data_IF_863273532629
#
_entry.id   IF_863273532629
#
_cell.length_a   1.000
_cell.length_b   1.000
_cell.length_c   1.000
_cell.angle_alpha   90.00
_cell.angle_beta   90.00
_cell.angle_gamma   90.00
#
_symmetry.space_group_name_H-M   'P 1'
#
loop_
_entity.id
_entity.type
_entity.pdbx_description
1 polymer ?
#
# COMPACT_ATOMS: atom_id res chain seq x y z
N UNK A 1 -24.19 -26.94 0.00
CA UNK A 1 -23.42 -25.69 0.64
C UNK A 1 -23.76 -24.54 -0.26
N UNK A 2 -23.63 -24.53 -1.72
CA UNK A 2 -23.61 -23.72 -2.50
C UNK A 2 -25.37 -23.52 -2.54
N UNK A 3 -26.01 -24.30 -2.25
CA UNK A 3 -27.94 -24.05 -2.57
C UNK A 3 -28.18 -23.14 -1.28
N UNK A 4 -27.40 -23.60 0.06
CA UNK A 4 -27.63 -22.86 1.54
C UNK A 4 -27.41 -21.41 0.84
N UNK A 5 -26.13 -20.99 0.20
CA UNK A 5 -25.39 -19.36 -0.03
C UNK A 5 -26.37 -18.42 -1.50
N UNK A 6 -26.78 -19.78 -2.08
CA UNK A 6 -28.21 -18.82 -3.09
C UNK A 6 -29.64 -18.21 -2.24
N UNK A 7 -29.86 -19.34 -1.78
CA UNK A 7 -31.14 -18.99 -0.41
C UNK A 7 -31.01 -17.50 0.20
N UNK A 8 -29.46 -18.03 0.85
CA UNK A 8 -29.43 -16.73 1.68
C UNK A 8 -28.71 -15.14 0.39
N UNK A 9 -29.20 -15.26 -0.71
CA UNK A 9 -28.60 -14.13 -1.46
C UNK A 9 -27.13 -13.14 -1.22
N UNK A 10 -26.60 -14.87 -0.96
CA UNK A 10 -24.38 -14.26 -0.91
C UNK A 10 -24.47 -14.56 -2.60
N UNK A 11 -24.05 -13.13 -2.72
CA UNK A 11 -23.11 -13.21 -4.47
C UNK A 11 -22.06 -14.50 -3.98
N UNK A 12 -21.74 -14.78 -3.30
CA UNK A 12 -20.75 -15.80 -3.29
C UNK A 12 -20.69 -17.12 -4.14
N UNK A 13 -22.03 -17.05 -4.34
CA UNK A 13 -22.64 -18.65 -4.56
C UNK A 13 -22.47 -18.93 -5.96
N UNK A 14 -22.47 -17.83 -7.08
CA UNK A 14 -22.33 -17.61 -8.21
C UNK A 14 -20.26 -16.98 -8.71
N UNK A 15 -19.76 -16.83 -7.78
CA UNK A 15 -18.54 -16.24 -7.83
C UNK A 15 -17.59 -17.19 -8.38
N UNK A 16 -16.52 -17.39 -8.91
CA UNK A 16 -15.82 -17.90 -9.45
C UNK A 16 -14.83 -18.77 -8.60
N UNK A 17 -14.39 -19.88 -8.45
CA UNK A 17 -13.88 -20.49 -8.00
C UNK A 17 -12.20 -19.81 -7.08
N UNK A 18 -11.92 -19.68 -7.94
CA UNK A 18 -10.50 -18.46 -8.13
C UNK A 18 -10.87 -17.15 -7.21
N UNK A 19 -11.46 -16.68 -7.63
CA UNK A 19 -12.04 -15.69 -6.37
C UNK A 19 -11.93 -15.97 -5.22
N UNK A 20 -12.73 -17.26 -4.88
CA UNK A 20 -13.06 -17.86 -3.67
C UNK A 20 -11.94 -18.13 -2.76
N UNK A 21 -11.31 -18.79 -3.78
CA UNK A 21 -9.55 -19.30 -3.04
C UNK A 21 -8.94 -18.09 -2.85
N UNK A 22 -8.64 -17.27 -3.35
CA UNK A 22 -8.23 -16.06 -3.29
C UNK A 22 -8.23 -14.74 -2.35
N UNK A 23 -9.40 -15.02 -2.11
CA UNK A 23 -10.11 -14.56 -0.73
C UNK A 23 -10.16 -15.24 0.06
N UNK A 24 -9.92 -16.01 0.56
CA UNK A 24 -9.88 -16.87 1.47
C UNK A 24 -8.15 -16.96 2.09
N UNK A 25 -7.15 -16.39 1.18
CA UNK A 25 -5.46 -16.51 1.53
C UNK A 25 -5.75 -15.53 1.92
N UNK A 26 -6.09 -13.89 1.55
CA UNK A 26 -6.47 -12.38 2.27
C UNK A 26 -6.65 -12.40 3.00
N UNK A 27 -8.15 -13.06 3.26
CA UNK A 27 -8.84 -13.30 4.69
C UNK A 27 -7.21 -14.04 5.84
N UNK A 28 -7.05 -15.19 5.55
CA UNK A 28 -5.82 -15.91 6.36
C UNK A 28 -4.72 -15.30 6.70
N UNK A 29 -4.37 -13.69 6.09
CA UNK A 29 -3.31 -13.02 6.06
C UNK A 29 -3.43 -11.52 6.82
N UNK A 30 -4.51 -11.19 7.04
CA UNK A 30 -5.33 -10.48 7.64
C UNK A 30 -5.60 -11.04 9.19
N UNK A 31 -6.02 -12.13 9.08
CA UNK A 31 -6.90 -12.71 10.68
C UNK A 31 -5.38 -12.99 11.63
N UNK A 32 -4.41 -13.38 10.55
CA UNK A 32 -3.07 -13.44 11.62
C UNK A 32 -2.34 -12.34 11.65
N UNK A 33 -2.64 -11.36 10.95
CA UNK A 33 -1.93 -10.09 11.87
C UNK A 33 -2.80 -9.12 12.49
N UNK A 34 -3.93 -9.90 12.51
CA UNK A 34 -5.24 -8.90 13.39
C UNK A 34 -5.09 -9.74 15.17
N UNK A 35 -4.60 -11.18 14.96
CA UNK A 35 -3.87 -12.02 16.11
C UNK A 35 -2.98 -11.15 16.34
N UNK A 36 -1.74 -11.01 15.63
CA UNK A 36 -1.09 -10.62 16.32
C UNK A 36 -0.85 -9.30 16.72
N UNK A 37 -1.75 -8.82 16.62
CA UNK A 37 -2.11 -7.37 16.66
C UNK A 37 -2.75 -7.33 17.86
N UNK A 38 -3.65 -8.03 18.69
CA UNK A 38 -4.40 -8.62 19.80
C UNK A 38 -3.27 -8.35 20.94
N UNK A 39 -2.44 -9.62 20.27
CA UNK A 39 -1.23 -9.88 21.59
C UNK A 39 -0.43 -9.27 21.94
N UNK A 40 0.27 -8.61 20.61
CA UNK A 40 1.14 -7.42 20.49
C UNK A 40 0.37 -5.95 21.62
N UNK A 41 -0.94 -5.85 21.46
CA UNK A 41 -1.26 -4.49 22.40
C UNK A 41 -2.09 -5.42 23.46
N UNK A 42 -2.04 -6.44 23.66
CA UNK A 42 -1.91 -7.06 25.73
C UNK A 42 -0.67 -7.39 26.20
N UNK A 43 0.33 -7.43 25.40
CA UNK A 43 1.64 -7.62 25.86
C UNK A 43 2.27 -6.25 26.13
N UNK A 44 2.27 -4.74 25.10
CA UNK A 44 2.49 -3.75 25.53
C UNK A 44 1.38 -3.01 26.57
N UNK A 45 0.44 -3.60 26.75
CA UNK A 45 -0.56 -3.56 27.96
C UNK A 45 0.24 -3.79 29.52
N UNK A 46 0.43 -5.17 29.33
CA UNK A 46 0.97 -5.51 30.68
C UNK A 46 2.52 -4.91 30.79
N UNK A 47 3.39 -4.79 29.81
CA UNK A 47 4.72 -4.11 29.59
C UNK A 47 4.34 -2.94 30.63
N UNK A 48 3.53 -1.79 30.14
CA UNK A 48 3.35 -0.50 30.86
C UNK A 48 3.06 -0.80 32.42
N UNK A 49 2.01 -1.87 32.63
CA UNK A 49 1.12 -1.65 34.15
C UNK A 49 2.55 -2.10 34.86
N UNK A 50 3.24 -3.05 34.68
CA UNK A 50 3.95 -3.41 35.75
C UNK A 50 5.07 -2.95 36.37
N UNK A 51 5.29 -1.68 35.26
CA UNK A 51 6.63 -0.90 35.28
C UNK A 51 6.23 0.73 35.89
N UNK A 52 4.55 0.54 35.83
CA UNK A 52 4.35 1.41 36.91
C UNK A 52 4.90 2.21 38.20
N UNK A 53 5.62 2.86 38.59
CA UNK A 53 6.39 3.27 39.71
C UNK A 53 5.19 3.85 40.49
N UNK A 54 4.94 2.92 42.24
CA UNK A 54 4.39 3.70 43.20
C UNK A 54 5.35 3.94 44.15
N UNK A 55 5.50 5.00 44.79
CA UNK A 55 5.91 5.42 45.91
C UNK A 55 5.10 4.78 46.99
N UNK A 56 6.28 4.54 48.12
CA UNK A 56 5.65 3.85 49.26
C UNK A 56 5.73 5.23 50.13
N UNK A 57 4.78 5.47 51.63
CA UNK A 57 5.07 6.53 52.10
C UNK A 57 5.96 7.09 52.22
N UNK A 58 7.16 6.28 52.70
CA UNK A 58 8.37 6.63 53.05
C UNK A 58 9.30 6.94 52.24
N UNK A 59 9.41 6.53 50.89
CA UNK A 59 10.04 7.31 49.62
C UNK A 59 9.60 8.80 49.81
N UNK A 60 10.79 9.74 49.77
CA UNK A 60 10.67 10.85 49.26
C UNK A 60 10.26 10.90 47.60
N UNK A 61 9.53 12.15 47.38
CA UNK A 61 9.39 12.18 45.97
C UNK A 61 9.89 12.75 45.07
N UNK A 62 11.19 12.87 44.96
CA UNK A 62 12.89 13.23 44.51
C UNK A 62 13.38 12.63 44.11
N UNK A 63 13.34 11.32 44.17
CA UNK A 63 14.41 10.11 44.26
C UNK A 63 13.85 9.23 43.45
N UNK A 64 14.45 9.21 42.06
CA UNK A 64 14.20 8.03 41.18
C UNK A 64 13.87 6.62 41.80
N UNK A 65 13.15 5.80 41.93
CA UNK A 65 13.56 4.14 42.38
C UNK A 65 15.27 4.20 41.82
N UNK A 66 15.73 3.52 43.57
CA UNK A 66 17.12 2.86 43.27
C UNK A 66 17.63 1.88 41.81
N UNK A 67 16.49 0.97 42.15
CA UNK A 67 16.99 -0.41 41.23
C UNK A 67 15.82 -0.27 39.99
N UNK A 68 15.87 1.16 39.22
CA UNK A 68 15.42 1.26 38.33
C UNK A 68 16.17 1.14 37.17
N UNK A 69 16.47 0.32 35.88
CA UNK A 69 17.24 0.47 34.71
C UNK A 69 16.98 1.12 33.35
N UNK A 70 17.45 2.20 33.16
CA UNK A 70 16.93 3.32 32.21
C UNK A 70 17.17 2.54 30.92
N UNK A 71 18.39 1.81 30.49
CA UNK A 71 18.03 1.23 29.39
C UNK A 71 17.16 0.17 28.62
N UNK A 72 17.41 -0.88 30.17
CA UNK A 72 16.47 -1.77 29.71
C UNK A 72 14.47 -1.38 29.55
N UNK A 73 14.63 -0.37 30.33
CA UNK A 73 13.12 0.43 30.51
C UNK A 73 12.87 0.57 28.85
N UNK A 74 13.88 1.87 28.42
CA UNK A 74 13.95 2.18 27.04
C UNK A 74 13.74 0.84 26.08
N UNK A 75 14.53 0.04 25.87
CA UNK A 75 15.07 -1.11 24.94
C UNK A 75 13.44 -1.76 24.90
N UNK A 76 12.73 -1.96 25.63
CA UNK A 76 11.73 -2.83 26.16
C UNK A 76 10.34 -1.73 25.94
N UNK A 77 10.54 -0.43 26.03
CA UNK A 77 9.56 0.55 25.42
C UNK A 77 9.05 0.42 23.80
N UNK A 78 10.58 0.81 23.61
CA UNK A 78 10.81 0.65 21.95
C UNK A 78 10.15 -0.64 21.27
N UNK A 79 10.76 -1.34 21.88
CA UNK A 79 10.59 -2.79 21.40
C UNK A 79 8.72 -3.14 21.28
N UNK A 80 8.31 -2.99 22.33
CA UNK A 80 6.97 -3.14 22.29
C UNK A 80 6.22 -2.14 21.02
N UNK A 81 6.51 -0.56 21.54
CA UNK A 81 5.91 -0.18 20.18
C UNK A 81 6.35 0.04 19.16
N UNK A 82 7.27 -0.76 18.30
CA UNK A 82 7.81 -1.10 17.38
C UNK A 82 6.85 -2.52 16.93
N UNK A 83 6.95 -3.40 17.86
CA UNK A 83 5.56 -4.49 17.88
C UNK A 83 4.79 -4.52 17.41
N UNK A 84 3.78 -3.16 18.22
CA UNK A 84 2.44 -2.90 18.23
C UNK A 84 2.23 -2.01 16.79
N UNK A 85 2.99 -1.10 16.76
CA UNK A 85 3.09 -0.23 15.46
C UNK A 85 2.97 -1.15 14.16
N UNK A 86 3.90 -1.55 13.94
CA UNK A 86 4.19 -2.97 12.79
C UNK A 86 3.22 -4.38 12.69
N UNK A 87 2.31 -4.31 13.65
CA UNK A 87 1.40 -5.37 14.01
C UNK A 87 0.05 -4.65 13.21
N UNK A 88 0.08 -3.27 14.23
CA UNK A 88 -1.46 -2.53 13.35
C UNK A 88 -1.01 -2.22 11.99
N UNK A 89 0.11 -1.56 11.67
CA UNK A 89 0.12 -1.62 10.38
C UNK A 89 0.32 -2.70 9.17
N UNK A 90 0.62 -3.64 9.54
CA UNK A 90 0.28 -4.92 9.01
C UNK A 90 -0.90 -5.19 8.54
N UNK A 91 -2.28 -4.99 9.86
CA UNK A 91 -3.73 -5.53 9.58
C UNK A 91 -3.91 -4.30 8.64
N UNK A 92 -3.75 -3.22 8.72
CA UNK A 92 -4.59 -2.42 7.91
C UNK A 92 -4.32 -2.50 6.82
N UNK A 93 -2.89 -2.73 6.32
CA UNK A 93 -2.49 -3.44 4.94
C UNK A 93 -2.94 -4.07 3.68
N UNK A 94 -3.22 -5.41 5.21
CA UNK A 94 -3.63 -7.09 4.55
C UNK A 94 -5.17 -6.59 4.25
N UNK A 95 -5.40 -5.86 5.54
CA UNK A 95 -7.04 -5.90 5.33
C UNK A 95 -7.48 -4.86 4.29
N UNK A 96 -6.77 -3.63 3.73
CA UNK A 96 -7.09 -3.09 2.62
C UNK A 96 -6.60 -3.86 1.75
N UNK A 97 -6.03 -4.68 1.28
CA UNK A 97 -6.03 -5.55 0.53
C UNK A 97 -7.22 -6.91 0.54
N UNK A 98 -7.48 -6.95 1.50
CA UNK A 98 -8.64 -7.99 1.25
C UNK A 98 -10.08 -7.37 1.15
N UNK A 99 -9.71 -6.06 1.83
CA UNK A 99 -11.30 -5.16 1.34
C UNK A 99 -11.74 -5.41 -0.51
N UNK A 100 -10.11 -4.22 -0.70
CA UNK A 100 -10.14 -3.97 -2.44
C UNK A 100 -9.60 -5.19 -3.35
N UNK A 101 -9.90 -6.46 -2.37
CA UNK A 101 -9.56 -7.57 -3.79
C UNK A 101 -8.42 -7.83 -4.40
N UNK A 102 -7.09 -7.05 -4.00
CA UNK A 102 -6.01 -6.69 -4.27
C UNK A 102 -4.50 -7.99 -3.86
N UNK A 103 -4.08 -8.82 -4.66
CA UNK A 103 -3.58 -9.48 -4.17
C UNK A 103 -1.80 -9.13 -4.25
N UNK A 104 -1.43 -7.91 -4.72
CA UNK A 104 -0.28 -7.78 -5.31
C UNK A 104 0.32 -5.81 -5.13
N UNK A 105 1.41 -6.02 -4.57
CA UNK A 105 1.29 -4.22 -4.79
C UNK A 105 1.36 -3.57 -6.40
N UNK A 106 1.83 -4.50 -7.13
CA UNK A 106 1.85 -3.75 -8.43
C UNK A 106 -0.33 -3.39 -8.83
N UNK A 107 -0.80 -4.76 -8.23
CA UNK A 107 -2.57 -4.28 -8.91
C UNK A 107 -2.83 -3.19 -7.80
N UNK A 108 -1.57 -2.93 -6.45
CA UNK A 108 -2.23 -2.04 -5.75
C UNK A 108 -2.25 -0.72 -6.44
N UNK A 109 -1.14 -0.50 -7.01
CA UNK A 109 -1.09 0.48 -7.78
C UNK A 109 -1.84 1.06 -8.40
N UNK A 110 -2.30 0.28 -9.51
CA UNK A 110 -3.85 0.78 -10.64
C UNK A 110 -4.60 0.21 -10.01
N UNK A 111 -5.63 -0.65 -9.32
CA UNK A 111 -6.75 -0.47 -8.69
C UNK A 111 -6.50 0.91 -8.16
N UNK A 112 -5.97 1.28 -7.05
CA UNK A 112 -5.71 2.87 -6.43
C UNK A 112 -5.91 3.99 -7.32
N UNK A 113 -4.73 3.98 -8.62
CA UNK A 113 -4.95 4.77 -9.61
C UNK A 113 -6.31 4.82 -9.93
N UNK A 114 -7.56 3.73 -10.68
CA UNK A 114 -7.81 3.76 -11.22
C UNK A 114 -9.22 4.10 -10.15
N UNK A 115 -8.75 4.01 -8.55
CA UNK A 115 -10.19 4.46 -8.19
C UNK A 115 -10.13 6.07 -7.50
N UNK A 116 -8.75 6.46 -8.30
CA UNK A 116 -8.73 7.73 -7.58
C UNK A 116 -8.95 8.83 -8.77
N UNK A 117 -9.59 8.18 -10.30
CA UNK A 117 -9.85 8.47 -11.14
C UNK A 117 -8.27 9.19 -11.82
N UNK A 118 -7.73 8.54 -11.72
CA UNK A 118 -5.88 8.70 -12.59
C UNK A 118 -6.64 7.87 -13.93
N UNK A 119 -6.91 7.23 -14.23
CA UNK A 119 -7.28 6.58 -15.39
C UNK A 119 -8.46 7.72 -16.42
N UNK A 120 -9.24 8.19 -15.97
CA UNK A 120 -9.75 9.29 -16.49
C UNK A 120 -9.25 10.46 -16.90
N UNK A 121 -8.17 10.96 -15.44
CA UNK A 121 -7.33 12.01 -15.87
C UNK A 121 -6.19 11.64 -17.06
N UNK A 122 -5.57 10.45 -17.15
CA UNK A 122 -4.85 10.25 -18.33
C UNK A 122 -6.03 10.14 -20.08
N UNK A 123 -6.95 9.95 -19.51
CA UNK A 123 -7.53 9.59 -21.15
C UNK A 123 -8.00 11.34 -21.18
N UNK A 124 -8.46 12.06 -19.85
CA UNK A 124 -8.40 13.96 -20.48
C UNK A 124 -6.90 13.83 -20.65
N UNK A 125 -6.32 13.71 -20.51
CA UNK A 125 -4.66 14.48 -20.68
C UNK A 125 -4.03 13.96 -22.08
N UNK A 126 -4.53 12.63 -22.51
CA UNK A 126 -4.19 12.18 -24.16
C UNK A 126 -5.41 12.96 -24.40
N UNK A 127 -6.64 13.30 -24.51
CA UNK A 127 -7.07 14.01 -24.70
C UNK A 127 -7.01 15.76 -25.19
N UNK A 128 -6.14 15.84 -24.66
CA UNK A 128 -5.74 17.72 -24.56
C UNK A 128 -5.27 17.52 -25.65
N UNK A 129 -5.73 18.82 -26.29
CA UNK A 129 -4.87 18.65 -27.78
C UNK A 129 -3.44 19.26 -27.63
N UNK A 130 -2.86 18.51 -28.70
CA UNK A 130 -1.47 18.30 -28.34
C UNK A 130 -0.91 20.02 -28.76
N UNK A 131 0.22 21.08 -27.75
CA UNK A 131 0.63 21.26 -28.18
C UNK A 131 1.37 21.51 -29.28
N UNK A 132 1.36 22.67 -30.42
CA UNK A 132 1.63 22.84 -31.76
C UNK A 132 3.56 22.72 -31.80
N UNK A 133 4.14 22.68 -31.38
CA UNK A 133 5.52 22.22 -30.93
C UNK A 133 5.54 20.71 -30.70
N UNK A 134 4.78 20.27 -29.81
CA UNK A 134 4.53 18.44 -29.31
C UNK A 134 4.05 17.75 -30.85
N UNK A 135 3.42 18.43 -31.44
CA UNK A 135 2.94 17.64 -32.43
C UNK A 135 4.04 17.29 -33.57
N UNK A 136 4.51 18.61 -33.49
CA UNK A 136 5.88 19.13 -34.71
C UNK A 136 6.78 17.74 -34.49
N UNK A 137 7.10 17.56 -32.94
CA UNK A 137 8.34 16.65 -32.72
C UNK A 137 7.66 14.96 -33.09
N UNK A 138 6.70 14.71 -32.43
CA UNK A 138 5.94 13.42 -33.00
C UNK A 138 5.69 13.21 -34.15
N UNK A 139 5.35 14.13 -35.25
CA UNK A 139 5.37 13.49 -36.63
C UNK A 139 7.08 13.46 -36.63
N UNK A 140 7.96 14.21 -36.91
CA UNK A 140 9.32 14.02 -36.78
C UNK A 140 10.00 13.08 -36.58
N UNK A 141 9.63 12.28 -34.57
CA UNK A 141 9.84 10.95 -34.57
C UNK A 141 9.04 9.77 -35.58
N UNK A 142 8.13 9.99 -35.62
CA UNK A 142 6.74 8.87 -36.36
C UNK A 142 7.23 9.03 -37.82
N UNK A 143 7.72 9.99 -39.17
CA UNK A 143 8.95 9.48 -40.12
C UNK A 143 10.15 9.11 -40.16
N UNK A 144 10.77 9.41 -38.90
CA UNK A 144 11.96 9.07 -39.15
C UNK A 144 11.89 7.48 -38.52
N UNK A 145 10.71 6.84 -37.61
CA UNK A 145 10.76 5.45 -37.59
C UNK A 145 9.78 4.71 -38.31
N UNK A 146 9.18 5.38 -39.09
CA UNK A 146 8.61 5.05 -40.61
C UNK A 146 9.74 4.63 -41.73
N UNK A 147 10.73 5.05 -41.54
CA UNK A 147 11.64 5.19 -42.74
C UNK A 147 11.11 5.89 -43.73
N UNK A 148 10.67 6.85 -43.47
CA UNK A 148 10.45 8.11 -44.85
C UNK A 148 11.38 9.00 -44.74
N UNK A 149 11.84 9.32 -44.11
CA UNK A 149 13.21 9.90 -43.56
C UNK A 149 14.38 9.90 -44.92
N UNK A 150 13.96 10.27 -46.09
CA UNK A 150 14.95 10.70 -47.30
C UNK A 150 16.47 11.32 -46.92
N UNK A 151 17.27 11.09 -46.39
CA UNK A 151 18.32 11.54 -46.71
C UNK A 151 18.78 12.93 -48.01
N UNK A 152 18.34 12.33 -48.75
CA UNK A 152 18.19 12.43 -50.44
C UNK A 152 17.93 14.13 -50.73
N UNK A 153 17.17 14.71 -50.13
CA UNK A 153 16.66 16.10 -50.29
C UNK A 153 16.93 16.73 -49.69
N UNK A 154 18.32 17.13 -48.64
CA UNK A 154 18.80 18.26 -48.27
C UNK A 154 20.17 18.65 -48.88
N UNK A 155 20.76 17.47 -49.86
CA UNK A 155 21.84 18.26 -50.78
C UNK A 155 21.33 19.02 -52.13
N UNK A 156 20.14 19.24 -52.32
CA UNK A 156 19.51 19.01 -53.99
C UNK A 156 19.32 20.85 -53.76
N UNK A 157 18.89 21.44 -52.25
CA UNK A 157 18.91 22.98 -52.47
C UNK A 157 20.36 23.81 -52.01
N UNK A 158 21.11 23.52 -52.09
CA UNK A 158 22.57 24.29 -51.84
C UNK A 158 23.47 24.37 -52.85
N UNK A 159 22.78 23.53 -53.89
CA UNK A 159 24.16 23.70 -55.66
C UNK A 159 23.05 24.28 -56.76
N UNK A 160 22.04 25.50 -56.33
CA UNK A 160 21.65 26.56 -57.14
C UNK A 160 21.76 27.66 -56.56
N UNK A 161 23.33 28.66 -57.01
CA UNK A 161 23.64 29.55 -56.64
C UNK A 161 24.73 29.94 -57.91
#
# INVERSE_FOLDING_TARGET
MTDLLRTLNFKLADASDEYKQRRKIQMMRFMASAAITIFASRFAYKATITRQYVPTLFQGNHSPPLSYNFATDAAVAVGAGTLLCGSVSGMLIFGGFWCLDISNVKEFGWRMKSLMGGDQKEKELSEMPMDEESSYIQDSLNDMLEGKYDFDKIDDETDKN
#
